data_IF_528188207371
#
_entry.id   IF_528188207371
#
_cell.length_a   1.000
_cell.length_b   1.000
_cell.length_c   1.000
_cell.angle_alpha   90.00
_cell.angle_beta   90.00
_cell.angle_gamma   90.00
#
_symmetry.space_group_name_H-M   'P 1'
#
loop_
_entity.id
_entity.type
_entity.pdbx_description
1 polymer ?
#
# COMPACT_ATOMS: atom_id res chain seq x y z
N UNK A 1 24.44 -15.37 -21.87
CA UNK A 1 23.69 -14.76 -22.44
C UNK A 1 22.33 -14.49 -21.82
N UNK A 2 22.25 -13.61 -21.40
CA UNK A 2 20.60 -13.65 -20.11
C UNK A 2 19.69 -13.81 -21.49
N UNK A 3 18.56 -14.59 -21.78
CA UNK A 3 17.08 -14.32 -22.23
C UNK A 3 16.62 -12.55 -21.71
N UNK A 4 16.29 -12.23 -22.99
CA UNK A 4 15.60 -10.90 -22.96
C UNK A 4 14.18 -11.14 -22.77
N UNK A 5 13.58 -11.06 -21.90
CA UNK A 5 12.00 -11.67 -21.00
C UNK A 5 11.04 -10.43 -21.85
N UNK A 6 10.44 -10.92 -22.59
CA UNK A 6 9.51 -9.91 -23.83
C UNK A 6 8.55 -9.47 -22.69
N UNK A 7 8.26 -8.44 -22.51
CA UNK A 7 7.42 -7.85 -21.21
C UNK A 7 6.25 -7.90 -22.07
N UNK A 8 5.50 -8.02 -23.42
CA UNK A 8 4.63 -7.91 -24.09
C UNK A 8 4.10 -10.12 -24.05
N UNK A 9 4.96 -10.83 -23.63
CA UNK A 9 4.72 -12.02 -23.77
C UNK A 9 4.38 -12.18 -22.36
N UNK A 10 4.99 -11.42 -21.30
CA UNK A 10 4.69 -11.84 -19.91
C UNK A 10 3.21 -10.87 -19.41
N UNK A 11 2.90 -9.97 -20.25
CA UNK A 11 1.46 -8.48 -20.19
C UNK A 11 0.20 -9.71 -20.64
N UNK A 12 0.61 -10.69 -21.79
CA UNK A 12 -0.32 -11.65 -22.46
C UNK A 12 -0.41 -13.22 -21.66
N UNK A 13 0.63 -13.47 -20.94
CA UNK A 13 0.29 -14.29 -19.73
C UNK A 13 -0.79 -14.22 -18.48
N UNK A 14 0.03 -12.94 -17.98
CA UNK A 14 -0.76 -12.56 -16.94
C UNK A 14 -2.44 -12.11 -17.39
N UNK A 15 -2.72 -11.76 -18.75
CA UNK A 15 -3.78 -12.04 -18.70
C UNK A 15 -4.72 -12.82 -19.16
N UNK A 16 -3.75 -13.73 -19.78
CA UNK A 16 -4.31 -15.37 -19.87
C UNK A 16 -4.35 -15.80 -18.53
N UNK A 17 -3.80 -14.96 -17.60
CA UNK A 17 -4.14 -15.87 -15.97
C UNK A 17 -4.91 -15.20 -15.00
N UNK A 18 -5.94 -13.79 -15.89
CA UNK A 18 -6.30 -13.03 -14.62
C UNK A 18 -5.99 -12.31 -13.86
N UNK A 19 -4.07 -12.34 -13.93
CA UNK A 19 -3.22 -11.32 -13.54
C UNK A 19 -3.15 -10.07 -13.94
N UNK A 20 -3.70 -8.84 -13.83
CA UNK A 20 -3.72 -7.88 -14.75
C UNK A 20 -2.27 -6.74 -14.16
N UNK A 21 -1.23 -6.96 -14.90
CA UNK A 21 -0.39 -6.13 -14.03
C UNK A 21 -0.83 -5.12 -13.71
N UNK A 22 0.23 -4.31 -12.37
CA UNK A 22 0.07 -3.10 -11.57
C UNK A 22 -1.52 -3.16 -11.06
N UNK A 23 -2.39 -4.25 -10.63
CA UNK A 23 -3.44 -4.26 -10.46
C UNK A 23 -3.33 -5.40 -8.57
N UNK A 24 -3.81 -4.83 -7.64
CA UNK A 24 -3.99 -5.39 -6.42
C UNK A 24 -5.41 -5.55 -5.89
N UNK A 25 -5.51 -7.14 -5.79
CA UNK A 25 -6.52 -7.54 -5.19
C UNK A 25 -6.75 -7.16 -3.63
N UNK A 26 -7.18 -6.59 -2.34
CA UNK A 26 -7.41 -6.07 -1.52
C UNK A 26 -8.45 -6.64 -0.78
N UNK A 27 -8.23 -7.01 0.48
CA UNK A 27 -9.73 -7.15 1.75
C UNK A 27 -9.17 -5.97 2.92
N UNK A 28 -10.44 -5.11 3.19
CA UNK A 28 -9.61 -4.12 4.11
C UNK A 28 -10.89 -4.74 5.66
N UNK A 29 -10.34 -4.59 6.73
CA UNK A 29 -11.22 -4.56 7.45
C UNK A 29 -10.46 -3.68 8.88
N UNK A 30 -11.16 -3.65 10.46
CA UNK A 30 -10.41 -3.16 11.21
C UNK A 30 -10.96 -3.85 12.91
N UNK A 31 -9.48 -4.07 13.71
CA UNK A 31 -10.08 -4.27 15.00
C UNK A 31 -10.01 -3.50 15.70
N UNK A 32 -10.35 -3.56 17.08
CA UNK A 32 -10.35 -2.96 18.07
C UNK A 32 -8.85 -2.69 19.06
N UNK A 33 -8.62 -2.13 19.93
CA UNK A 33 -7.13 -2.47 20.20
C UNK A 33 -7.22 -3.68 21.19
N UNK A 34 -8.31 -3.35 22.39
CA UNK A 34 -8.76 -4.55 23.17
C UNK A 34 -8.56 -6.47 22.74
N UNK A 35 -8.76 -5.64 21.04
CA UNK A 35 -8.75 -7.41 20.28
C UNK A 35 -7.77 -7.54 19.67
N UNK A 36 -6.94 -6.18 19.35
CA UNK A 36 -5.47 -6.26 18.35
C UNK A 36 -4.96 -7.82 19.02
N UNK A 37 -3.94 -7.92 20.23
CA UNK A 37 -3.46 -9.04 20.62
C UNK A 37 -3.59 -10.63 20.13
N UNK A 38 -5.07 -10.42 20.15
CA UNK A 38 -5.63 -11.70 20.08
C UNK A 38 -5.74 -12.15 18.16
N UNK A 39 -5.62 -11.00 18.01
CA UNK A 39 -5.45 -11.46 15.83
C UNK A 39 -3.77 -11.44 15.65
N UNK A 40 -3.15 -10.51 16.42
CA UNK A 40 -1.91 -11.11 16.04
C UNK A 40 -1.33 -12.49 16.58
N UNK A 41 -2.29 -13.08 17.82
CA UNK A 41 -1.13 -14.13 18.27
C UNK A 41 -2.06 -15.39 16.94
N UNK A 42 -3.61 -15.19 16.57
CA UNK A 42 -3.91 -16.38 15.38
C UNK A 42 -3.35 -16.33 13.97
N UNK A 43 -2.75 -14.61 13.63
CA UNK A 43 -2.08 -14.55 12.58
C UNK A 43 -0.53 -15.53 12.39
N UNK A 44 0.07 -15.35 13.90
CA UNK A 44 1.20 -16.06 13.75
C UNK A 44 1.01 -17.61 13.23
N UNK A 45 -0.16 -17.94 14.29
CA UNK A 45 0.14 -19.53 13.94
C UNK A 45 -0.43 -19.70 12.55
N UNK A 46 -1.17 -18.83 11.49
CA UNK A 46 -1.54 -18.98 10.03
C UNK A 46 -0.71 -18.65 8.96
N UNK A 47 0.54 -17.54 9.59
CA UNK A 47 1.12 -17.29 8.33
C UNK A 47 2.43 -18.04 8.68
N UNK A 48 3.40 -17.83 7.28
CA UNK A 48 4.41 -18.50 7.25
C UNK A 48 5.51 -18.49 7.94
N UNK A 49 5.44 -17.31 8.94
CA UNK A 49 6.31 -16.81 10.10
C UNK A 49 6.13 -17.56 11.09
N UNK A 50 6.04 -18.31 10.98
CA UNK A 50 5.47 -19.47 12.80
C UNK A 50 6.88 -19.03 13.70
N UNK A 51 8.06 -19.62 13.11
CA UNK A 51 9.22 -19.76 14.10
C UNK A 51 9.90 -17.70 14.04
N UNK A 52 9.29 -16.93 13.24
CA UNK A 52 10.01 -15.78 13.94
C UNK A 52 8.93 -14.51 14.11
N UNK A 53 9.50 -13.42 14.76
CA UNK A 53 8.55 -12.27 15.26
C UNK A 53 7.94 -11.76 14.34
N UNK A 54 7.00 -11.48 14.54
CA UNK A 54 5.75 -10.55 13.57
C UNK A 54 6.69 -9.36 12.76
N UNK A 55 7.10 -9.11 11.76
CA UNK A 55 8.24 -8.06 10.93
C UNK A 55 6.92 -6.79 11.46
N UNK A 56 7.93 -5.93 11.91
CA UNK A 56 7.22 -4.62 12.40
C UNK A 56 7.67 -3.92 11.41
N UNK A 57 6.77 -2.64 10.92
CA UNK A 57 6.73 -1.36 10.38
C UNK A 57 6.71 -0.11 10.81
N UNK A 58 7.39 0.71 10.34
CA UNK A 58 7.21 1.84 10.63
C UNK A 58 7.57 3.11 9.16
N UNK A 59 6.12 3.81 8.96
CA UNK A 59 6.81 4.47 7.63
C UNK A 59 5.95 5.64 7.75
N UNK A 60 6.62 6.53 7.21
CA UNK A 60 6.12 8.49 7.28
C UNK A 60 5.05 7.84 5.58
N UNK A 61 4.45 8.60 5.01
CA UNK A 61 3.40 8.94 4.24
C UNK A 61 3.18 10.35 3.87
N UNK A 62 3.63 11.22 2.78
CA UNK A 62 3.19 12.23 2.34
C UNK A 62 2.17 11.96 1.17
N UNK A 63 1.23 12.58 1.43
CA UNK A 63 0.04 12.64 0.02
C UNK A 63 -0.41 14.08 -0.71
N UNK A 64 0.08 13.85 -1.61
CA UNK A 64 0.18 14.89 -2.52
C UNK A 64 -0.83 14.87 -3.66
N UNK A 65 -1.33 16.19 -3.90
CA UNK A 65 -2.23 16.00 -5.10
C UNK A 65 -2.29 16.93 -6.23
N UNK A 66 -2.14 16.97 -7.53
CA UNK A 66 -1.99 17.63 -8.68
C UNK A 66 -3.63 17.96 -9.39
N UNK A 67 -4.11 19.03 -9.24
CA UNK A 67 -5.51 19.91 -9.25
C UNK A 67 -5.08 20.01 -10.65
N UNK A 68 -6.19 19.54 -12.16
CA UNK A 68 -6.11 20.07 -13.43
C UNK A 68 -6.54 21.23 -13.10
N UNK A 69 -6.40 21.81 -14.45
CA UNK A 69 -7.14 23.28 -15.09
C UNK A 69 -8.62 23.00 -15.12
N UNK A 70 -9.22 22.04 -15.45
CA UNK A 70 -10.66 21.64 -15.30
C UNK A 70 -11.33 21.25 -14.24
N UNK A 71 -12.51 21.99 -13.77
CA UNK A 71 -13.26 21.62 -12.25
C UNK A 71 -14.13 19.77 -12.36
N UNK A 72 -14.04 19.68 -13.77
CA UNK A 72 -14.22 18.23 -13.75
C UNK A 72 -13.06 17.13 -14.07
N UNK A 73 -12.07 17.67 -14.02
CA UNK A 73 -11.04 16.48 -14.52
C UNK A 73 -10.83 16.13 -12.86
N UNK A 74 -10.77 14.37 -12.60
CA UNK A 74 -10.03 13.81 -12.07
C UNK A 74 -8.84 14.63 -10.66
N UNK A 75 -9.03 14.60 -9.62
CA UNK A 75 -8.19 15.11 -8.67
C UNK A 75 -6.37 13.88 -8.86
N UNK A 76 -5.54 13.68 -9.34
CA UNK A 76 -4.85 12.65 -9.42
C UNK A 76 -4.11 13.21 -8.20
N UNK A 77 -3.73 11.89 -7.54
CA UNK A 77 -3.08 11.67 -5.95
C UNK A 77 -2.08 10.74 -5.75
N UNK A 78 -1.10 10.80 -5.25
CA UNK A 78 0.36 9.96 -5.19
C UNK A 78 0.79 10.50 -3.83
N UNK A 79 1.52 9.32 -3.51
CA UNK A 79 1.55 9.07 -2.10
C UNK A 79 3.53 8.45 -2.13
N UNK A 80 4.21 9.55 -1.49
CA UNK A 80 5.71 9.17 -0.84
C UNK A 80 5.84 8.25 0.31
N UNK A 81 6.01 7.45 0.01
CA UNK A 81 6.36 6.74 1.40
C UNK A 81 7.89 6.67 1.95
N UNK A 82 8.67 6.50 3.17
CA UNK A 82 9.57 6.76 3.75
C UNK A 82 9.79 6.09 4.68
N UNK A 83 9.95 4.35 4.86
CA UNK A 83 10.45 4.27 5.97
C UNK A 83 11.59 4.57 7.05
N UNK A 84 11.01 4.37 8.62
CA UNK A 84 11.85 4.75 9.44
C UNK A 84 12.42 4.13 10.25
N UNK A 85 12.09 2.82 9.89
CA UNK A 85 12.90 1.67 10.75
C UNK A 85 13.93 1.45 9.87
N UNK A 86 14.45 1.46 8.59
CA UNK A 86 14.99 0.86 7.87
C UNK A 86 15.35 1.95 7.19
N UNK A 87 17.17 1.87 6.62
CA UNK A 87 17.60 2.23 5.55
C UNK A 87 17.29 2.31 4.02
N UNK A 88 15.71 3.08 3.78
CA UNK A 88 15.11 2.13 2.60
C UNK A 88 15.09 3.51 1.54
N UNK A 89 15.27 3.08 0.04
CA UNK A 89 14.71 4.28 -0.46
C UNK A 89 13.28 4.95 -0.46
N UNK A 90 12.99 6.44 -0.68
CA UNK A 90 11.64 6.93 -1.02
C UNK A 90 11.18 5.99 -1.68
N UNK A 91 9.65 5.64 -1.53
CA UNK A 91 8.88 4.90 -2.24
C UNK A 91 7.65 5.82 -3.41
N UNK A 92 7.53 6.34 -4.80
CA UNK A 92 6.04 6.83 -4.72
C UNK A 92 5.42 5.83 -5.25
N UNK A 93 4.12 6.23 -5.00
CA UNK A 93 3.03 5.42 -4.69
C UNK A 93 2.17 5.70 -5.77
N UNK A 94 0.94 5.29 -6.12
CA UNK A 94 -0.25 5.67 -7.05
C UNK A 94 -1.16 4.93 -6.46
N UNK A 95 -2.24 4.99 -6.22
CA UNK A 95 -3.15 4.15 -5.72
C UNK A 95 -4.55 4.68 -6.66
N UNK A 96 -4.89 3.37 -7.22
CA UNK A 96 -6.13 4.01 -8.28
C UNK A 96 -7.56 4.06 -7.29
N UNK A 97 -8.49 4.85 -7.69
CA UNK A 97 -9.83 4.39 -7.54
C UNK A 97 -10.48 2.93 -7.67
N UNK A 98 -10.89 2.46 -6.65
CA UNK A 98 -11.18 0.99 -6.45
C UNK A 98 -12.46 0.40 -7.60
N UNK A 99 -12.68 -0.52 -8.36
CA UNK A 99 -13.26 -0.45 -9.58
C UNK A 99 -14.80 -1.06 -8.72
N UNK A 100 -15.44 0.43 -8.76
CA UNK A 100 -17.07 0.23 -7.94
C UNK A 100 -18.27 -0.30 -9.08
N UNK A 101 -18.06 -1.70 -9.52
CA UNK A 101 -19.12 -2.26 -9.90
C UNK A 101 -19.55 -3.40 -10.61
N UNK A 102 -18.85 -4.03 -9.88
CA UNK A 102 -19.21 -6.27 -10.19
C UNK A 102 -19.17 -6.63 -8.29
N UNK A 103 -20.50 -6.46 -8.29
CA UNK A 103 -20.73 -7.28 -7.04
C UNK A 103 -20.77 -8.71 -6.90
N UNK A 104 -19.89 -9.34 -8.03
CA UNK A 104 -20.22 -10.45 -7.75
C UNK A 104 -18.50 -10.68 -7.50
N UNK A 105 -17.65 -10.11 -7.50
CA UNK A 105 -16.13 -9.68 -7.02
C UNK A 105 -16.09 -9.99 -5.73
N UNK A 106 -15.80 -10.89 -5.10
CA UNK A 106 -15.04 -11.10 -3.51
C UNK A 106 -14.38 -10.05 -2.84
N UNK A 107 -14.04 -9.62 -3.68
CA UNK A 107 -12.68 -8.73 -3.32
C UNK A 107 -12.59 -7.15 -4.07
N UNK A 108 -11.95 -6.35 -3.13
CA UNK A 108 -11.66 -4.88 -4.24
C UNK A 108 -10.46 -5.08 -4.97
N UNK A 109 -10.55 -4.72 -6.28
CA UNK A 109 -9.72 -4.77 -7.35
C UNK A 109 -9.36 -2.83 -7.58
N UNK A 110 -8.18 -2.87 -7.13
CA UNK A 110 -7.36 -1.27 -7.74
C UNK A 110 -5.96 -1.14 -8.49
N UNK A 111 -5.85 -0.11 -9.41
CA UNK A 111 -4.41 -0.15 -9.26
C UNK A 111 -3.55 0.38 -8.47
N UNK A 112 -2.53 -0.64 -8.45
CA UNK A 112 -1.07 0.19 -7.39
C UNK A 112 -0.06 0.12 -8.28
N UNK A 113 0.31 1.15 -8.23
CA UNK A 113 1.71 1.34 -8.60
C UNK A 113 2.73 1.47 -7.43
N UNK A 114 4.08 1.01 -7.41
CA UNK A 114 4.94 1.42 -6.10
C UNK A 114 6.49 1.27 -7.25
N UNK A 115 7.04 2.87 -6.94
CA UNK A 115 8.38 2.99 -7.55
C UNK A 115 9.21 3.53 -6.67
N UNK A 116 10.16 3.05 -6.34
CA UNK A 116 11.52 3.33 -5.67
C UNK A 116 12.01 4.55 -6.25
N UNK A 117 12.54 5.64 -5.33
CA UNK A 117 13.36 7.44 -6.06
C UNK A 117 14.20 7.52 -5.05
N UNK A 118 14.90 8.67 -5.65
CA UNK A 118 15.91 8.95 -5.21
C UNK A 118 15.52 10.27 -4.48
N UNK A 119 15.96 10.60 -3.44
CA UNK A 119 15.67 11.34 -2.41
C UNK A 119 14.94 12.93 -2.97
N UNK A 120 15.00 13.24 -4.27
CA UNK A 120 14.74 14.32 -4.93
C UNK A 120 13.21 14.56 -5.20
N UNK A 121 12.79 13.14 -5.07
CA UNK A 121 11.34 12.86 -5.38
C UNK A 121 10.35 13.95 -4.81
N UNK A 122 10.43 14.24 -3.83
CA UNK A 122 9.46 15.41 -3.36
C UNK A 122 9.29 16.70 -4.27
N UNK A 123 11.10 17.56 -4.38
CA UNK A 123 11.18 18.44 -5.09
C UNK A 123 10.36 18.51 -6.74
N UNK A 124 10.92 17.12 -7.36
CA UNK A 124 9.87 16.44 -8.36
C UNK A 124 8.81 16.84 -8.63
N UNK A 125 7.84 16.47 -7.10
CA UNK A 125 6.37 15.91 -7.52
C UNK A 125 6.38 17.82 -7.80
N UNK A 126 6.72 18.88 -6.40
CA UNK A 126 6.74 19.91 -6.47
C UNK A 126 6.59 20.94 -7.78
N UNK A 127 7.88 20.92 -8.84
CA UNK A 127 8.00 20.97 -9.79
C UNK A 127 6.67 20.90 -10.84
N UNK A 128 6.54 19.73 -10.95
CA UNK A 128 5.36 19.33 -11.67
C UNK A 128 4.06 19.60 -11.43
N UNK A 129 4.13 20.61 -9.91
CA UNK A 129 2.76 21.23 -10.02
C UNK A 129 1.98 20.59 -8.71
N UNK A 130 2.61 19.42 -8.64
CA UNK A 130 2.01 18.61 -6.96
C UNK A 130 1.54 19.33 -5.65
N UNK A 131 1.01 20.07 -5.01
CA UNK A 131 0.44 20.26 -3.92
C UNK A 131 0.47 18.73 -2.81
N UNK A 132 1.42 18.98 -1.15
CA UNK A 132 1.29 18.08 -0.35
C UNK A 132 -0.19 18.63 0.19
N UNK A 133 -0.92 17.31 0.37
CA UNK A 133 -2.13 17.81 1.43
C UNK A 133 -2.27 17.63 2.65
N UNK A 134 -1.53 16.35 2.92
CA UNK A 134 -1.28 16.13 4.73
C UNK A 134 -0.21 15.03 4.23
N UNK A 135 0.79 14.70 5.91
CA UNK A 135 1.27 13.61 5.98
C UNK A 135 0.56 13.10 7.35
N UNK A 136 1.21 11.42 7.77
CA UNK A 136 0.72 10.33 8.23
C UNK A 136 2.15 9.89 8.45
N UNK A 137 1.65 8.90 9.44
CA UNK A 137 2.33 7.46 9.96
C UNK A 137 2.18 6.60 10.10
N UNK A 138 2.26 5.60 9.43
CA UNK A 138 2.20 4.14 10.06
C UNK A 138 2.93 2.80 10.51
N UNK A 139 2.60 2.56 11.87
CA UNK A 139 3.56 1.77 12.50
C UNK A 139 2.47 0.54 12.83
N UNK A 140 3.08 -0.64 12.35
CA UNK A 140 2.40 -1.77 12.67
C UNK A 140 3.02 -3.33 12.53
N UNK A 141 2.00 -4.02 12.12
CA UNK A 141 2.67 -5.94 12.07
C UNK A 141 2.17 -6.18 10.47
N UNK A 142 3.42 -6.70 9.85
CA UNK A 142 3.47 -7.38 8.22
C UNK A 142 3.52 -8.97 8.59
N UNK A 143 2.62 -9.59 7.97
CA UNK A 143 2.36 -11.15 8.08
C UNK A 143 2.38 -11.39 6.70
N UNK A 144 3.23 -12.64 5.89
CA UNK A 144 3.15 -13.33 4.59
C UNK A 144 2.18 -14.57 4.97
N UNK A 145 1.46 -15.03 4.33
CA UNK A 145 0.87 -16.16 3.56
C UNK A 145 0.77 -16.33 2.23
N UNK A 146 2.03 -17.48 1.83
CA UNK A 146 2.85 -17.18 0.18
C UNK A 146 2.51 -16.27 -0.33
N UNK A 147 2.13 -15.42 -1.23
CA UNK A 147 2.02 -14.92 -2.17
C UNK A 147 0.84 -13.19 -1.41
N UNK A 148 0.10 -13.65 0.08
CA UNK A 148 -0.62 -13.05 0.28
C UNK A 148 0.28 -11.83 1.40
N UNK A 149 0.29 -10.62 1.55
CA UNK A 149 0.74 -9.78 2.70
C UNK A 149 -0.56 -9.14 3.64
N UNK A 150 -0.71 -9.20 4.61
CA UNK A 150 -1.53 -8.81 5.38
C UNK A 150 -0.60 -7.88 6.56
N UNK A 151 -1.41 -6.65 6.63
CA UNK A 151 -1.14 -5.72 7.50
C UNK A 151 -2.00 -5.42 9.02
N UNK A 152 -1.23 -4.96 10.07
CA UNK A 152 -2.40 -4.59 10.77
C UNK A 152 -1.47 -3.62 11.71
N UNK A 153 -2.01 -2.40 10.83
CA UNK A 153 -1.34 -0.82 11.38
C UNK A 153 -2.30 -0.09 12.42
N UNK A 154 -1.75 0.75 12.83
CA UNK A 154 -1.99 2.17 13.58
C UNK A 154 -1.64 3.10 12.74
N UNK A 155 -2.42 3.96 12.41
CA UNK A 155 -2.45 5.19 11.31
C UNK A 155 -2.22 6.46 12.75
N UNK A 156 -1.10 7.30 12.86
CA UNK A 156 -0.99 8.20 13.35
C UNK A 156 -0.93 9.64 13.09
N UNK A 157 -1.37 10.48 13.23
CA UNK A 157 -1.70 12.03 13.11
C UNK A 157 -0.56 12.16 13.65
N UNK A 158 0.53 13.24 12.95
CA UNK A 158 1.84 13.99 13.56
C UNK A 158 2.34 13.26 14.41
N UNK A 159 2.65 12.30 13.76
CA UNK A 159 3.42 11.15 14.19
C UNK A 159 3.35 10.31 15.56
N UNK A 160 2.53 10.96 15.94
CA UNK A 160 2.30 10.36 17.86
C UNK A 160 0.82 9.98 18.26
N UNK A 161 -0.20 10.95 17.05
CA UNK A 161 -1.92 10.71 17.73
C UNK A 161 -2.52 9.60 17.26
N UNK A 162 -2.93 8.73 17.40
CA UNK A 162 -3.61 8.17 17.12
C UNK A 162 -4.96 8.24 16.46
N UNK A 163 -5.31 8.11 15.19
CA UNK A 163 -6.25 8.57 14.67
C UNK A 163 -7.93 7.83 15.08
N UNK A 164 -7.70 6.64 15.74
CA UNK A 164 -8.85 5.68 16.32
C UNK A 164 -8.34 4.70 17.76
N UNK A 165 -9.20 4.07 18.41
CA UNK A 165 -9.30 3.03 18.83
C UNK A 165 -8.97 1.41 18.26
N UNK A 166 -8.94 1.94 17.31
CA UNK A 166 -8.46 0.55 16.20
C UNK A 166 -7.20 0.68 15.48
N UNK A 167 -6.44 -0.94 14.87
CA UNK A 167 -5.68 -1.15 13.90
C UNK A 167 -6.74 -1.48 12.83
N UNK A 168 -6.27 -0.96 11.32
CA UNK A 168 -6.56 -0.88 9.99
C UNK A 168 -6.03 -2.49 9.97
N UNK A 169 -6.64 -3.07 9.00
CA UNK A 169 -6.31 -4.64 8.85
C UNK A 169 -6.71 -4.79 7.41
N UNK A 170 -5.55 -4.80 6.62
CA UNK A 170 -5.55 -5.01 5.35
C UNK A 170 -4.70 -6.39 4.34
N UNK A 171 -5.05 -6.73 3.74
CA UNK A 171 -4.85 -7.95 3.22
C UNK A 171 -4.72 -8.20 1.59
N UNK A 172 -3.52 -7.93 1.00
CA UNK A 172 -3.21 -7.57 -0.67
C UNK A 172 -2.54 -8.22 -1.00
N UNK A 173 -2.67 -8.49 -2.76
CA UNK A 173 -1.95 -10.05 -3.51
C UNK A 173 -1.81 -8.80 -4.24
#
# INVERSE_FOLDING_TARGET
MGAQVNAAELLQQALSSNIIPNQEFLLQGSILDSAAENLLHRLRGLCDNVDASPETFSDIEMCFSLKLPSEKAPVMTVRVRRAQDVEAPLQLRYIGQPELGDRTRPTLVRSSLDIACTPHVIDFLTEMGFRLDFEYSTKGYMFRKGRMKITVSKILKNMTEPISQSYLVELSV
#
